data_IF_583608688266
#
_entry.id   IF_583608688266
#
_cell.length_a   1.000
_cell.length_b   1.000
_cell.length_c   1.000
_cell.angle_alpha   90.00
_cell.angle_beta   90.00
_cell.angle_gamma   90.00
#
_symmetry.space_group_name_H-M   'P 1'
#
loop_
_entity.id
_entity.type
_entity.pdbx_description
1 polymer ?
#
# COMPACT_ATOMS: atom_id res chain seq x y z
N UNK A 1 -24.16 15.54 -6.77
CA UNK A 1 -23.74 14.70 -5.02
C UNK A 1 -24.41 13.90 -5.02
N UNK A 2 -23.62 12.02 -5.07
CA UNK A 2 -24.29 11.09 -4.31
C UNK A 2 -23.55 11.10 -2.95
N UNK A 3 -24.38 11.31 -1.43
CA UNK A 3 -24.06 10.76 -0.32
C UNK A 3 -24.97 9.20 -0.44
N UNK A 4 -24.54 8.24 -0.18
CA UNK A 4 -24.97 7.31 0.64
C UNK A 4 -24.37 6.32 0.77
N UNK A 5 -23.81 6.22 2.69
CA UNK A 5 -22.89 5.73 3.51
C UNK A 5 -23.84 4.26 3.26
N UNK A 6 -23.40 3.49 2.57
CA UNK A 6 -23.25 2.23 3.25
C UNK A 6 -22.50 1.50 3.56
N UNK A 7 -22.25 0.32 4.56
CA UNK A 7 -20.64 -0.38 5.33
C UNK A 7 -20.20 -0.69 4.31
N UNK A 8 -20.39 -1.44 2.64
CA UNK A 8 -19.66 -1.73 2.26
C UNK A 8 -18.57 -0.46 1.86
N UNK A 9 -18.68 0.54 2.00
CA UNK A 9 -17.78 1.82 1.43
C UNK A 9 -16.36 1.68 2.91
N UNK A 10 -17.00 1.20 3.93
CA UNK A 10 -16.36 1.61 5.32
C UNK A 10 -15.16 0.34 5.76
N UNK A 11 -14.97 -0.58 4.69
CA UNK A 11 -13.77 -1.32 5.05
C UNK A 11 -12.40 -0.55 4.23
N UNK A 12 -12.28 0.57 3.92
CA UNK A 12 -10.91 1.03 3.63
C UNK A 12 -9.94 1.29 4.59
N UNK A 13 -9.60 0.16 5.03
CA UNK A 13 -8.34 0.38 5.54
C UNK A 13 -6.71 0.45 5.17
N UNK A 14 -6.07 0.81 5.27
CA UNK A 14 -4.86 1.35 4.47
C UNK A 14 -4.02 0.51 3.86
N UNK A 15 -4.07 -0.73 4.02
CA UNK A 15 -3.49 -2.03 2.92
C UNK A 15 -4.78 -2.05 1.89
N UNK A 16 -5.80 -1.67 1.64
CA UNK A 16 -6.61 -2.10 0.24
C UNK A 16 -6.95 -0.82 -0.69
N UNK A 17 -6.34 0.64 0.48
CA UNK A 17 -6.47 1.87 -0.75
C UNK A 17 -4.30 1.96 -0.76
N UNK A 18 -3.68 1.31 -0.56
CA UNK A 18 -2.30 1.39 -1.03
C UNK A 18 -2.18 1.54 -2.57
N UNK A 19 -2.74 0.50 -3.18
CA UNK A 19 -2.25 0.55 -4.90
C UNK A 19 -3.35 1.27 -5.64
N UNK A 20 -4.65 1.53 -5.10
CA UNK A 20 -5.67 2.48 -5.43
C UNK A 20 -5.22 4.22 -5.41
N UNK A 21 -4.34 4.45 -4.59
CA UNK A 21 -3.81 5.80 -3.92
C UNK A 21 -2.75 5.83 -4.79
N UNK A 22 -1.86 5.07 -5.32
CA UNK A 22 -0.72 4.95 -6.23
C UNK A 22 -0.72 5.21 -7.81
N UNK A 23 -2.00 4.38 -8.47
CA UNK A 23 -2.07 4.14 -9.22
C UNK A 23 -2.53 5.91 -10.10
N UNK A 24 -2.95 6.55 -9.46
CA UNK A 24 -3.25 8.27 -9.46
C UNK A 24 -2.17 8.72 -9.58
N UNK A 25 -0.90 8.57 -9.41
CA UNK A 25 0.18 9.24 -9.73
C UNK A 25 2.07 8.58 -10.29
N UNK A 26 2.42 9.01 -10.85
CA UNK A 26 4.05 8.76 -11.40
C UNK A 26 5.00 8.22 -10.33
N UNK A 27 5.56 6.92 -9.85
CA UNK A 27 6.30 6.70 -8.70
C UNK A 27 7.30 5.65 -9.59
N UNK A 28 7.27 6.10 -10.95
CA UNK A 28 8.79 5.60 -11.59
C UNK A 28 10.15 6.26 -11.22
N UNK A 29 10.66 5.55 -10.47
CA UNK A 29 11.97 5.77 -9.65
C UNK A 29 12.13 6.33 -8.24
N UNK A 30 10.97 6.58 -7.57
CA UNK A 30 10.61 6.89 -6.57
C UNK A 30 10.88 5.78 -5.37
N UNK A 31 11.29 6.76 -4.18
CA UNK A 31 11.29 5.56 -2.76
C UNK A 31 9.96 6.16 -2.03
N UNK A 32 9.28 4.87 -1.84
CA UNK A 32 8.03 5.07 -1.58
C UNK A 32 8.69 4.22 0.26
N UNK A 33 8.30 5.03 1.24
CA UNK A 33 8.10 4.26 2.72
C UNK A 33 6.56 3.95 3.22
N UNK A 34 7.03 3.06 4.09
CA UNK A 34 5.59 2.79 5.11
C UNK A 34 5.64 1.99 6.12
N UNK A 35 5.27 2.17 6.84
CA UNK A 35 4.61 1.42 8.65
C UNK A 35 4.81 0.37 8.09
N UNK A 36 4.93 -0.91 9.15
CA UNK A 36 5.29 -1.65 9.08
C UNK A 36 3.77 -2.69 8.94
N UNK A 37 2.76 -2.21 9.36
CA UNK A 37 1.17 -2.92 8.73
C UNK A 37 1.13 -3.06 7.07
N UNK A 38 2.34 -2.02 6.04
CA UNK A 38 1.73 -2.03 4.81
C UNK A 38 3.14 -3.23 4.62
N UNK A 39 3.48 -4.02 5.23
CA UNK A 39 5.08 -4.56 5.07
C UNK A 39 4.91 -6.01 4.58
N UNK A 40 3.85 -5.67 3.46
CA UNK A 40 2.98 -6.81 2.35
C UNK A 40 4.03 -7.38 0.94
N UNK A 41 4.21 -8.62 0.78
CA UNK A 41 4.95 -8.94 -0.28
C UNK A 41 4.11 -8.66 -1.32
N UNK A 42 2.80 -8.72 -1.81
CA UNK A 42 1.73 -8.08 -2.43
C UNK A 42 2.00 -6.03 -2.82
N UNK A 43 2.90 -5.81 -1.71
CA UNK A 43 2.51 -4.12 -2.07
C UNK A 43 3.86 -4.07 -2.47
N UNK A 44 4.98 -4.58 -1.92
CA UNK A 44 6.58 -5.09 -2.59
C UNK A 44 6.50 -5.15 -3.56
N UNK A 45 6.19 -6.13 -4.27
CA UNK A 45 5.98 -6.72 -5.76
C UNK A 45 5.21 -5.60 -6.55
N UNK A 46 4.11 -5.02 -6.43
CA UNK A 46 3.41 -3.97 -7.08
C UNK A 46 4.43 -2.86 -7.17
N UNK A 47 5.34 -2.43 -6.11
CA UNK A 47 5.98 -1.41 -6.40
C UNK A 47 7.04 -1.54 -7.19
N UNK A 48 7.48 -2.72 -7.24
CA UNK A 48 9.04 -3.24 -7.95
C UNK A 48 8.49 -3.32 -9.68
N UNK A 49 7.35 -3.87 -9.49
CA UNK A 49 6.76 -3.56 -11.12
C UNK A 49 6.59 -2.44 -11.93
N UNK A 50 6.10 -1.67 -10.97
CA UNK A 50 5.73 0.18 -11.40
C UNK A 50 7.62 0.89 -11.16
N UNK A 51 8.12 0.21 -11.51
CA UNK A 51 9.94 0.63 -11.14
C UNK A 51 10.03 1.23 -10.20
N UNK A 52 9.57 1.20 -9.11
CA UNK A 52 9.37 2.34 -7.72
C UNK A 52 10.43 1.28 -6.72
N UNK A 53 11.21 2.49 -5.86
CA UNK A 53 12.08 1.74 -4.67
C UNK A 53 10.81 1.70 -3.50
N UNK A 54 11.17 0.97 -2.52
CA UNK A 54 10.22 0.23 -1.45
C UNK A 54 11.44 0.40 -0.38
N UNK A 55 10.97 1.06 0.63
CA UNK A 55 11.38 1.13 2.54
C UNK A 55 10.95 0.45 3.39
N UNK A 56 10.26 -0.37 3.98
CA UNK A 56 9.60 -1.02 4.61
C UNK A 56 10.14 -1.32 6.07
N UNK A 57 9.26 -1.61 6.96
CA UNK A 57 9.61 -1.66 8.57
C UNK A 57 8.78 -3.01 8.79
N UNK A 58 9.78 -3.93 9.14
CA UNK A 58 9.04 -5.43 9.94
C UNK A 58 8.83 -5.39 11.16
N UNK A 59 7.98 -5.69 11.30
CA UNK A 59 7.49 -5.94 12.78
C UNK A 59 7.87 -7.44 13.56
N UNK A 60 8.68 -7.74 14.59
CA UNK A 60 9.37 -8.60 15.07
C UNK A 60 8.74 -9.95 15.05
N UNK A 61 7.16 -9.32 15.05
CA UNK A 61 6.55 -11.02 15.01
C UNK A 61 6.31 -11.81 13.70
N UNK A 62 7.06 -10.81 12.44
CA UNK A 62 7.02 -11.63 11.50
C UNK A 62 8.71 -12.32 10.78
N UNK A 63 9.23 -13.40 11.28
CA UNK A 63 10.43 -13.62 11.79
C UNK A 63 11.11 -14.22 10.06
N UNK A 64 10.10 -14.07 9.29
CA UNK A 64 10.40 -14.83 7.74
C UNK A 64 9.98 -13.62 6.66
N UNK A 65 10.42 -12.36 7.06
CA UNK A 65 10.04 -11.26 6.75
C UNK A 65 11.49 -10.87 6.92
#
# INVERSE_FOLDING_TARGET
MPVNGGDELKQTNEIGMFMPLLDAIDIQGKDITADALLTQRKLATYLVERKAHYHFTVKGNQPTL
#
